data_IF_090163764836
#
_entry.id   IF_090163764836
#
_cell.length_a   1.000
_cell.length_b   1.000
_cell.length_c   1.000
_cell.angle_alpha   90.00
_cell.angle_beta   90.00
_cell.angle_gamma   90.00
#
_symmetry.space_group_name_H-M   'P 1'
#
loop_
_entity.id
_entity.type
_entity.pdbx_description
1 polymer ?
#
# COMPACT_ATOMS: atom_id res chain seq x y z
N UNK A 1 42.67 -34.31 -33.06
CA UNK A 1 42.66 -34.08 -31.64
C UNK A 1 41.61 -32.85 -31.86
N UNK A 2 40.76 -33.41 -31.29
CA UNK A 2 39.42 -32.56 -31.09
C UNK A 2 39.06 -32.33 -29.32
N UNK A 3 39.22 -30.77 -29.16
CA UNK A 3 38.44 -30.27 -28.20
C UNK A 3 38.23 -29.12 -28.11
N UNK A 4 36.32 -29.10 -27.92
CA UNK A 4 35.48 -28.54 -28.09
C UNK A 4 35.04 -27.21 -27.05
N UNK A 5 34.53 -25.99 -27.49
CA UNK A 5 33.35 -25.46 -26.83
C UNK A 5 33.29 -25.12 -25.08
N UNK A 6 33.82 -24.09 -24.44
CA UNK A 6 33.01 -24.30 -23.36
C UNK A 6 32.22 -22.52 -23.70
N UNK A 7 30.60 -22.70 -23.84
CA UNK A 7 29.91 -21.91 -23.90
C UNK A 7 29.61 -21.42 -21.89
N UNK A 8 29.75 -19.65 -22.23
CA UNK A 8 28.95 -19.21 -20.58
C UNK A 8 27.84 -19.09 -21.01
N UNK A 9 27.31 -20.26 -20.14
CA UNK A 9 26.14 -20.40 -18.99
C UNK A 9 26.06 -19.38 -18.25
N UNK A 10 24.90 -18.27 -18.80
CA UNK A 10 24.60 -17.39 -17.59
C UNK A 10 23.82 -18.34 -16.80
N UNK A 11 23.91 -18.82 -15.93
CA UNK A 11 23.29 -19.44 -14.76
C UNK A 11 22.40 -18.40 -13.90
N UNK A 12 21.06 -17.63 -14.73
CA UNK A 12 20.24 -17.02 -13.81
C UNK A 12 19.85 -18.19 -12.78
N UNK A 13 20.12 -18.32 -11.51
CA UNK A 13 19.36 -18.58 -10.32
C UNK A 13 18.20 -18.25 -10.69
N UNK A 14 17.26 -18.66 -10.78
CA UNK A 14 15.24 -18.63 -10.33
C UNK A 14 15.46 -19.16 -9.44
N UNK A 15 16.04 -18.88 -7.97
CA UNK A 15 15.63 -19.21 -6.84
C UNK A 15 14.23 -18.61 -6.68
N UNK A 16 12.91 -19.49 -7.06
CA UNK A 16 11.92 -18.66 -6.27
C UNK A 16 11.98 -18.73 -4.97
N UNK A 17 12.15 -17.86 -3.71
CA UNK A 17 12.23 -17.61 -2.63
C UNK A 17 11.06 -17.18 -2.37
N UNK A 18 10.13 -18.19 -2.33
CA UNK A 18 8.98 -18.56 -1.37
C UNK A 18 9.12 -17.97 0.16
N UNK A 19 9.69 -16.37 0.06
CA UNK A 19 10.04 -16.12 1.44
C UNK A 19 9.09 -16.34 2.18
N UNK A 20 9.49 -17.23 3.41
CA UNK A 20 9.28 -17.79 4.47
C UNK A 20 8.06 -16.60 5.35
N UNK A 21 6.53 -16.55 4.68
CA UNK A 21 5.85 -16.34 5.88
C UNK A 21 6.04 -16.79 6.92
N UNK A 22 7.17 -16.82 8.13
CA UNK A 22 6.73 -17.49 9.90
C UNK A 22 5.01 -17.37 9.14
N UNK A 23 4.76 -18.99 9.56
CA UNK A 23 3.81 -19.14 9.19
C UNK A 23 2.87 -19.09 10.77
N UNK A 24 2.56 -18.05 11.03
CA UNK A 24 2.04 -17.37 12.50
C UNK A 24 0.56 -17.80 12.24
N UNK A 25 0.51 -19.12 13.07
CA UNK A 25 -0.93 -19.96 13.53
C UNK A 25 -1.93 -18.72 13.57
N UNK A 26 -2.98 -19.09 13.78
CA UNK A 26 -4.33 -18.20 13.85
C UNK A 26 -4.01 -17.98 15.52
N UNK A 27 -4.78 -17.08 15.88
CA UNK A 27 -4.74 -16.87 17.53
C UNK A 27 -6.43 -17.68 17.60
N UNK A 28 -6.84 -18.16 18.90
CA UNK A 28 -7.62 -18.37 19.75
C UNK A 28 -8.55 -17.06 20.14
N UNK A 29 -9.64 -17.02 19.31
CA UNK A 29 -10.42 -16.00 19.93
C UNK A 29 -11.34 -16.39 21.11
N UNK A 30 -11.12 -15.45 22.15
CA UNK A 30 -11.07 -16.08 23.16
C UNK A 30 -12.36 -15.01 23.85
N UNK A 31 -13.26 -13.77 23.09
CA UNK A 31 -14.14 -13.16 23.07
C UNK A 31 -14.68 -12.41 21.54
N UNK A 32 -16.01 -12.50 21.30
CA UNK A 32 -15.84 -12.24 20.12
C UNK A 32 -18.02 -11.49 20.29
N UNK A 33 -18.02 -10.47 19.73
CA UNK A 33 -19.40 -9.54 19.95
C UNK A 33 -19.44 -8.71 18.62
N UNK A 34 -20.38 -8.76 18.35
CA UNK A 34 -21.41 -8.27 17.34
C UNK A 34 -22.59 -6.62 17.60
N UNK A 35 -21.92 -5.70 17.66
CA UNK A 35 -22.93 -4.25 17.94
C UNK A 35 -23.50 -4.12 16.47
N UNK A 36 -24.67 -3.40 16.42
CA UNK A 36 -24.68 -2.44 15.07
C UNK A 36 -23.71 -1.83 14.11
N UNK A 37 -23.25 -2.59 13.06
CA UNK A 37 -22.14 -2.16 12.30
C UNK A 37 -20.61 -2.11 12.90
N UNK A 38 -20.14 -3.22 14.04
CA UNK A 38 -18.86 -3.26 14.53
C UNK A 38 -18.58 -4.52 14.83
N UNK A 39 -17.66 -5.31 15.20
CA UNK A 39 -17.19 -6.34 15.15
C UNK A 39 -16.17 -6.13 16.48
N UNK A 40 -16.06 -6.67 18.11
CA UNK A 40 -15.62 -6.45 18.90
C UNK A 40 -14.97 -8.03 18.86
N UNK A 41 -13.59 -8.49 18.55
CA UNK A 41 -12.79 -9.73 19.44
C UNK A 41 -12.10 -9.68 20.18
N UNK A 42 -11.80 -10.74 21.07
CA UNK A 42 -10.50 -10.73 22.13
C UNK A 42 -9.78 -11.88 22.09
N UNK A 43 -8.60 -11.78 22.49
CA UNK A 43 -7.41 -13.00 22.01
C UNK A 43 -6.66 -13.01 23.17
N UNK A 44 -6.03 -14.26 22.91
CA UNK A 44 -4.90 -14.66 24.59
C UNK A 44 -3.52 -13.61 24.00
N UNK A 45 -3.29 -12.68 25.13
CA UNK A 45 -2.43 -11.99 25.05
C UNK A 45 -0.61 -12.97 24.84
N UNK A 46 -0.01 -12.04 23.84
CA UNK A 46 1.34 -12.55 23.45
C UNK A 46 2.21 -11.09 23.07
N UNK A 47 3.11 -11.58 22.42
CA UNK A 47 4.14 -10.05 21.67
C UNK A 47 3.62 -9.03 20.45
N UNK A 48 2.96 -8.51 20.71
CA UNK A 48 2.22 -7.75 19.19
C UNK A 48 3.64 -7.46 18.36
N UNK A 49 3.25 -7.23 17.28
CA UNK A 49 1.91 -6.80 16.69
C UNK A 49 0.96 -8.09 16.35
N UNK A 50 -0.40 -7.83 16.23
CA UNK A 50 -1.43 -8.66 15.54
C UNK A 50 -2.41 -7.86 14.66
N UNK A 51 -2.57 -8.63 13.85
CA UNK A 51 -3.25 -8.48 12.51
C UNK A 51 -4.63 -8.80 12.42
N UNK A 52 -5.65 -8.47 12.47
CA UNK A 52 -6.95 -9.17 12.05
C UNK A 52 -7.16 -9.49 10.85
N UNK A 53 -7.33 -10.56 10.14
CA UNK A 53 -8.06 -11.17 8.90
C UNK A 53 -9.34 -10.75 8.89
N UNK A 54 -10.45 -10.60 7.55
CA UNK A 54 -11.52 -10.87 7.72
C UNK A 54 -11.49 -11.49 6.34
N UNK A 55 -12.49 -12.17 6.67
CA UNK A 55 -12.64 -12.87 4.91
C UNK A 55 -14.28 -13.16 4.80
N UNK A 56 -14.77 -13.56 3.86
CA UNK A 56 -16.42 -13.75 3.13
C UNK A 56 -16.17 -15.31 2.62
N UNK A 57 -15.11 -15.60 2.64
CA UNK A 57 -14.89 -17.05 1.81
C UNK A 57 -13.31 -17.47 2.42
N UNK A 58 -13.92 -18.84 3.87
CA UNK A 58 -12.56 -19.30 3.80
C UNK A 58 -11.42 -19.51 3.32
N UNK A 59 -10.82 -19.71 2.14
CA UNK A 59 -10.39 -19.81 1.37
C UNK A 59 -9.77 -18.95 1.01
N UNK A 60 -10.26 -17.77 0.98
CA UNK A 60 -9.44 -16.76 0.84
C UNK A 60 -9.52 -15.52 2.27
N UNK A 61 -7.98 -14.90 2.52
CA UNK A 61 -8.06 -14.05 3.48
C UNK A 61 -7.58 -13.15 3.20
N UNK A 62 -8.06 -11.92 3.93
CA UNK A 62 -7.59 -10.23 3.61
C UNK A 62 -6.31 -10.33 4.62
N UNK A 63 -5.26 -9.84 4.70
CA UNK A 63 -4.56 -9.20 5.56
C UNK A 63 -4.46 -7.93 5.41
N UNK A 64 -5.58 -7.00 5.12
CA UNK A 64 -5.64 -6.01 5.32
C UNK A 64 -6.23 -5.38 6.90
N UNK A 65 -5.45 -4.01 7.19
CA UNK A 65 -5.90 -3.41 7.97
C UNK A 65 -4.96 -2.63 9.30
N UNK A 66 -4.60 -1.94 10.09
CA UNK A 66 -3.82 -1.37 11.16
C UNK A 66 -3.11 -2.69 11.81
N UNK A 67 -2.24 -2.42 12.56
CA UNK A 67 -1.37 -3.48 13.08
C UNK A 67 -1.31 -2.77 14.59
N UNK A 68 -1.97 -4.40 14.96
CA UNK A 68 -2.63 -3.87 16.72
C UNK A 68 -1.40 -4.24 17.77
N UNK A 69 -0.81 -2.72 18.06
CA UNK A 69 0.85 -3.12 19.24
C UNK A 69 0.11 -2.96 20.22
N UNK A 70 -1.02 -2.80 20.97
CA UNK A 70 -0.74 -2.19 22.57
C UNK A 70 -1.85 -3.01 23.18
N UNK A 71 -2.63 -3.95 22.48
CA UNK A 71 -4.21 -4.78 23.25
C UNK A 71 -4.38 -5.82 22.61
N UNK A 72 -4.70 -6.99 23.23
CA UNK A 72 -5.12 -8.02 22.89
C UNK A 72 -6.04 -8.50 22.50
N UNK A 73 -7.24 -7.15 21.88
CA UNK A 73 -8.33 -7.01 21.73
C UNK A 73 -8.79 -5.65 20.50
N UNK A 74 -9.26 -6.14 20.14
CA UNK A 74 -9.89 -4.38 18.85
C UNK A 74 -11.27 -4.72 18.31
N UNK A 75 -11.87 -2.90 18.25
CA UNK A 75 -13.31 -3.08 17.67
C UNK A 75 -12.94 -3.10 16.41
N UNK A 76 -13.60 -2.99 15.10
CA UNK A 76 -13.54 -2.65 13.65
C UNK A 76 -15.00 -2.79 13.26
N UNK A 77 -14.99 -2.01 12.15
CA UNK A 77 -16.39 -2.03 11.30
C UNK A 77 -16.64 -3.23 10.94
N UNK A 78 -17.82 -3.68 11.31
CA UNK A 78 -18.52 -5.32 10.82
C UNK A 78 -18.50 -4.92 9.52
N UNK A 79 -17.86 -6.39 8.87
CA UNK A 79 -18.28 -6.09 6.93
C UNK A 79 -20.27 -6.55 6.82
N UNK A 80 -20.35 -6.13 5.45
CA UNK A 80 -21.87 -5.96 5.79
C UNK A 80 -22.62 -6.52 4.91
N UNK A 81 -22.00 -8.02 5.14
CA UNK A 81 -22.05 -9.46 4.95
C UNK A 81 -21.66 -10.22 5.83
N UNK A 82 -22.28 -11.62 6.44
CA UNK A 82 -21.52 -12.80 7.06
C UNK A 82 -20.40 -12.94 6.92
N UNK A 83 -19.19 -12.77 7.50
CA UNK A 83 -17.77 -12.35 7.34
C UNK A 83 -16.90 -13.52 8.73
N UNK A 84 -16.22 -13.80 8.44
CA UNK A 84 -15.32 -14.80 9.39
C UNK A 84 -14.17 -13.51 9.73
N UNK A 85 -13.46 -14.23 11.17
CA UNK A 85 -12.40 -13.39 11.55
C UNK A 85 -11.39 -14.23 12.28
N UNK A 86 -10.19 -13.96 11.86
CA UNK A 86 -8.74 -14.54 12.57
C UNK A 86 -7.77 -13.66 12.77
N UNK A 87 -7.05 -13.87 13.83
CA UNK A 87 -6.24 -13.14 14.54
C UNK A 87 -4.66 -13.63 14.39
N UNK A 88 -4.20 -12.93 13.23
CA UNK A 88 -2.73 -13.52 12.90
C UNK A 88 -1.51 -12.49 14.13
N UNK A 89 -0.28 -13.64 15.19
CA UNK A 89 0.59 -12.78 15.44
C UNK A 89 2.01 -12.94 14.39
N UNK A 90 2.24 -11.77 14.54
CA UNK A 90 3.63 -11.21 13.47
C UNK A 90 4.60 -11.38 14.31
N UNK A 91 4.72 -11.72 15.48
CA UNK A 91 6.09 -11.84 16.08
C UNK A 91 6.88 -12.88 16.88
N UNK A 92 6.25 -14.00 16.60
CA UNK A 92 6.53 -15.52 17.17
C UNK A 92 7.73 -15.44 18.10
N UNK A 93 8.66 -14.31 17.66
CA UNK A 93 9.97 -14.98 18.29
C UNK A 93 10.32 -13.89 19.26
N UNK A 94 9.78 -12.54 19.64
CA UNK A 94 9.32 -11.85 20.60
C UNK A 94 10.98 -11.09 19.90
N UNK A 95 11.11 -10.76 19.24
CA UNK A 95 12.89 -9.92 18.60
C UNK A 95 12.19 -8.60 18.41
N UNK A 96 10.78 -8.17 18.26
CA UNK A 96 10.56 -6.35 18.42
C UNK A 96 10.59 -5.63 19.17
N UNK A 97 11.04 -4.85 18.88
CA UNK A 97 11.60 -3.35 19.84
C UNK A 97 11.07 -2.16 19.30
N UNK A 98 11.70 -1.61 19.71
CA UNK A 98 11.10 0.41 19.48
C UNK A 98 10.67 0.17 18.40
N UNK A 99 9.05 0.81 17.91
CA UNK A 99 8.64 1.07 16.75
C UNK A 99 9.50 2.31 16.35
N UNK A 100 10.20 1.96 14.67
CA UNK A 100 11.12 2.96 14.03
C UNK A 100 10.35 4.01 13.24
N UNK A 101 9.31 3.70 12.52
CA UNK A 101 8.17 4.54 11.52
C UNK A 101 7.37 3.86 10.73
N UNK A 102 6.51 4.44 9.91
CA UNK A 102 5.68 4.24 9.47
C UNK A 102 6.31 4.81 7.84
N UNK A 103 6.40 3.62 6.69
CA UNK A 103 6.85 4.41 5.04
C UNK A 103 5.47 3.41 4.66
N UNK A 104 5.11 4.64 3.84
CA UNK A 104 3.88 4.00 2.91
C UNK A 104 3.78 4.84 1.15
N UNK A 105 3.21 4.20 0.45
CA UNK A 105 2.89 4.76 -0.92
C UNK A 105 2.72 6.38 -0.75
N UNK A 106 3.48 7.45 -1.22
CA UNK A 106 3.70 8.68 -1.57
C UNK A 106 2.23 8.66 -2.70
N UNK A 107 1.14 9.13 -2.08
CA UNK A 107 -0.28 9.52 -2.53
C UNK A 107 -0.41 10.73 -3.19
N UNK A 108 0.68 11.39 -4.09
CA UNK A 108 1.29 13.00 -4.10
C UNK A 108 0.96 13.20 -6.14
N UNK A 109 1.71 14.22 -5.92
CA UNK A 109 2.05 14.38 -7.33
C UNK A 109 2.99 13.65 -8.00
N UNK A 110 3.04 12.63 -9.01
CA UNK A 110 3.56 12.02 -9.95
C UNK A 110 3.13 10.83 -9.82
N UNK A 111 3.58 10.02 -10.69
CA UNK A 111 4.04 8.60 -11.20
C UNK A 111 2.06 8.12 -11.94
N UNK A 112 2.12 7.07 -12.43
CA UNK A 112 1.23 6.52 -13.57
C UNK A 112 -0.08 5.94 -12.09
N UNK A 113 -1.49 6.59 -12.42
CA UNK A 113 -2.60 6.32 -11.68
C UNK A 113 -3.03 4.59 -11.31
N UNK A 114 -2.74 3.88 -12.36
CA UNK A 114 -3.51 2.15 -12.16
C UNK A 114 -1.74 1.35 -11.45
N UNK A 115 -0.63 2.54 -11.85
CA UNK A 115 0.64 2.23 -11.08
C UNK A 115 1.07 2.33 -9.88
N UNK A 116 0.50 3.88 -9.69
CA UNK A 116 0.46 3.83 -8.11
C UNK A 116 -0.49 3.03 -7.43
N UNK A 117 -2.03 2.78 -7.76
CA UNK A 117 -2.56 1.73 -7.00
C UNK A 117 -2.19 0.49 -6.69
N UNK A 118 -1.46 -0.33 -8.30
CA UNK A 118 -0.88 -1.55 -8.14
C UNK A 118 0.24 -1.48 -7.11
N UNK A 119 1.03 -0.71 -6.80
CA UNK A 119 2.10 -0.60 -6.07
C UNK A 119 1.42 0.14 -5.05
N UNK A 120 0.75 -0.23 -4.44
CA UNK A 120 0.50 0.84 -2.96
C UNK A 120 0.77 -0.25 -1.92
N UNK A 121 1.40 0.78 -0.60
CA UNK A 121 2.38 -0.60 0.28
C UNK A 121 1.94 0.64 1.68
N UNK A 122 2.46 -0.53 2.57
CA UNK A 122 2.80 0.16 4.23
C UNK A 122 3.61 -0.64 4.36
N UNK A 123 4.53 0.05 5.23
CA UNK A 123 5.71 -0.80 5.80
C UNK A 123 5.92 -0.21 7.28
N UNK A 124 5.60 -1.01 8.33
CA UNK A 124 5.55 -0.69 9.91
C UNK A 124 7.19 -1.43 10.06
N UNK A 125 8.01 -0.06 10.15
CA UNK A 125 9.45 -0.71 10.96
C UNK A 125 9.51 -0.29 12.23
N UNK A 126 10.24 -1.98 12.72
CA UNK A 126 10.88 -1.83 14.27
C UNK A 126 11.90 -1.63 14.15
N UNK A 127 12.68 -1.50 15.16
CA UNK A 127 13.63 -1.59 15.44
C UNK A 127 14.23 -3.41 16.28
N UNK A 128 15.17 -4.11 15.96
CA UNK A 128 14.96 -5.32 16.77
C UNK A 128 15.29 -4.65 18.36
N UNK A 129 15.30 -5.87 19.55
CA UNK A 129 15.88 -5.58 20.46
C UNK A 129 17.31 -5.55 20.88
N UNK A 130 17.66 -4.74 21.28
CA UNK A 130 19.44 -4.91 21.56
C UNK A 130 19.93 -3.39 20.42
N UNK A 131 21.05 -3.67 20.93
CA UNK A 131 21.71 -2.51 20.26
C UNK A 131 21.60 -2.76 18.78
N UNK A 132 21.47 -1.47 17.41
CA UNK A 132 21.91 -0.87 16.24
C UNK A 132 22.92 -0.46 15.96
N UNK A 133 23.55 -0.87 14.83
CA UNK A 133 24.95 0.06 14.41
C UNK A 133 24.22 1.22 14.04
N UNK A 134 25.28 2.55 14.23
CA UNK A 134 24.97 3.55 13.36
C UNK A 134 25.55 3.89 11.99
N UNK A 135 26.04 3.10 11.13
CA UNK A 135 26.08 2.82 9.62
C UNK A 135 24.58 2.27 9.30
N UNK A 136 23.99 3.52 8.31
CA UNK A 136 23.09 3.47 7.63
C UNK A 136 22.55 2.16 7.42
N UNK A 137 23.64 1.17 6.19
CA UNK A 137 23.40 -0.09 5.55
C UNK A 137 23.43 -1.16 6.41
N UNK A 138 23.91 -1.02 7.74
CA UNK A 138 23.63 -2.15 9.04
C UNK A 138 22.65 -1.93 9.64
N UNK A 139 22.06 -0.79 9.85
CA UNK A 139 20.73 -0.54 10.52
C UNK A 139 19.73 -0.90 9.85
N UNK A 140 19.28 -0.67 8.74
CA UNK A 140 18.30 -0.76 7.67
C UNK A 140 18.09 -2.26 7.33
N UNK A 141 19.16 -3.24 6.94
CA UNK A 141 18.93 -4.12 7.12
C UNK A 141 18.39 -5.02 8.28
N UNK A 142 19.21 -4.50 9.71
CA UNK A 142 18.73 -5.08 10.65
C UNK A 142 17.05 -5.06 11.51
N UNK A 143 16.17 -3.85 10.51
CA UNK A 143 15.35 -3.71 10.75
C UNK A 143 13.99 -4.95 10.61
N UNK A 144 12.73 -4.75 11.97
CA UNK A 144 11.94 -5.80 11.06
C UNK A 144 10.78 -4.92 10.64
N UNK A 145 10.49 -5.36 9.98
CA UNK A 145 9.54 -4.96 8.91
C UNK A 145 7.86 -5.76 8.45
N UNK A 146 6.99 -5.27 8.59
CA UNK A 146 5.62 -6.16 8.41
C UNK A 146 5.22 -5.06 6.82
N UNK A 147 5.45 -5.59 5.82
CA UNK A 147 5.09 -5.19 4.47
C UNK A 147 3.70 -5.60 4.02
N UNK A 148 3.08 -4.67 3.85
CA UNK A 148 1.42 -5.15 3.48
C UNK A 148 1.51 -3.94 1.60
N UNK A 149 0.97 -4.99 1.37
CA UNK A 149 0.67 -4.43 -0.25
C UNK A 149 -0.72 -5.38 -0.95
N UNK A 150 -0.76 -4.86 -2.28
CA UNK A 150 -1.98 -5.45 -2.94
C UNK A 150 -1.12 -7.04 -3.83
N UNK A 151 -1.66 -8.01 -3.16
CA UNK A 151 -0.95 -9.18 -3.79
C UNK A 151 -2.45 -10.66 -4.53
N UNK A 152 -1.75 -10.95 -5.36
CA UNK A 152 -3.04 -12.02 -5.83
C UNK A 152 -3.87 -11.59 -6.17
N UNK A 153 -5.34 -11.89 -5.50
CA UNK A 153 -6.58 -10.97 -5.44
C UNK A 153 -6.94 -9.87 -4.47
N UNK A 154 -5.83 -9.51 -3.87
CA UNK A 154 -6.22 -9.14 -2.26
C UNK A 154 -5.10 -8.17 -1.80
N UNK A 155 -4.68 -8.08 -0.35
CA UNK A 155 -3.79 -7.05 0.17
C UNK A 155 -3.04 -8.75 1.21
N UNK A 156 -1.98 -8.50 1.11
CA UNK A 156 -1.09 -9.76 2.01
C UNK A 156 0.33 -8.66 2.58
N UNK A 157 0.71 -9.74 3.80
CA UNK A 157 1.56 -8.90 4.10
C UNK A 157 2.81 -9.66 4.52
N UNK A 158 3.72 -9.37 4.28
CA UNK A 158 5.10 -10.14 4.42
C UNK A 158 5.15 -9.76 6.00
N UNK A 159 6.17 -10.37 7.10
CA UNK A 159 6.47 -10.32 8.65
C UNK A 159 7.56 -11.06 8.53
N UNK A 160 8.86 -9.99 8.87
CA UNK A 160 10.20 -10.59 8.66
C UNK A 160 11.48 -9.56 8.84
N UNK A 161 12.37 -9.54 8.85
CA UNK A 161 13.98 -9.12 8.63
C UNK A 161 13.69 -8.16 7.61
N UNK A 162 14.24 -6.77 7.02
CA UNK A 162 14.65 -6.19 5.98
C UNK A 162 15.42 -7.16 4.69
N UNK A 163 16.17 -7.54 5.81
CA UNK A 163 17.43 -8.33 4.64
C UNK A 163 16.39 -9.68 4.44
N UNK A 164 16.05 -10.19 5.14
CA UNK A 164 15.20 -11.70 4.29
C UNK A 164 13.75 -11.17 3.28
N UNK A 165 13.77 -10.09 3.12
CA UNK A 165 12.86 -9.51 1.97
C UNK A 165 13.43 -10.21 0.84
N UNK A 166 14.39 -9.76 0.96
CA UNK A 166 15.21 -9.99 -0.77
C UNK A 166 16.78 -10.12 -0.74
N UNK A 167 17.26 -9.82 -1.44
CA UNK A 167 18.67 -9.63 -1.84
C UNK A 167 19.12 -7.82 -1.57
N UNK A 168 20.15 -7.74 -0.48
CA UNK A 168 20.26 -6.49 -0.26
C UNK A 168 21.41 -5.96 -0.80
N UNK A 169 21.62 -5.19 -1.51
CA UNK A 169 22.92 -4.61 -1.91
C UNK A 169 23.11 -3.10 -1.63
N UNK A 170 24.24 -2.59 -1.52
CA UNK A 170 25.24 -1.38 -1.78
C UNK A 170 26.11 -1.41 -3.02
N UNK A 171 25.26 -0.87 -4.12
CA UNK A 171 26.19 -1.14 -5.30
C UNK A 171 27.18 0.00 -5.56
N UNK A 172 28.30 0.15 -4.87
CA UNK A 172 29.65 1.31 -5.46
C UNK A 172 29.21 2.05 -5.13
N UNK A 173 28.24 2.51 -4.78
CA UNK A 173 28.09 4.09 -5.02
C UNK A 173 27.92 4.06 -2.95
N UNK A 174 27.91 5.11 -2.76
CA UNK A 174 27.95 5.45 -0.94
C UNK A 174 26.89 5.70 -0.58
N UNK A 175 25.98 6.26 -1.08
CA UNK A 175 24.36 6.47 -0.38
C UNK A 175 23.12 5.71 -0.71
N UNK A 176 23.55 4.81 -1.61
CA UNK A 176 22.40 3.63 -1.76
C UNK A 176 22.46 2.32 -1.07
N UNK A 177 21.20 2.06 -1.39
CA UNK A 177 20.65 0.69 -0.43
C UNK A 177 19.78 0.01 -1.03
N UNK A 178 19.62 -1.30 -2.08
CA UNK A 178 18.83 -1.60 -2.61
C UNK A 178 18.34 -2.82 -2.34
N UNK A 179 17.09 -3.35 -2.13
CA UNK A 179 16.26 -4.68 -1.70
C UNK A 179 15.84 -4.98 -2.88
N UNK A 180 16.18 -6.54 -3.43
CA UNK A 180 15.01 -7.03 -4.57
C UNK A 180 14.93 -8.29 -4.62
N UNK A 181 13.54 -8.39 -4.95
CA UNK A 181 12.90 -10.14 -4.50
C UNK A 181 11.66 -10.04 -5.87
N UNK A 182 11.10 -11.38 -5.65
CA UNK A 182 10.32 -11.96 -7.51
C UNK A 182 9.08 -12.32 -6.08
N UNK A 183 7.92 -12.07 -7.00
CA UNK A 183 6.71 -13.37 -6.62
C UNK A 183 6.29 -13.19 -7.70
N UNK A 184 5.46 -14.58 -7.73
CA UNK A 184 4.61 -15.46 -8.75
C UNK A 184 6.19 -15.99 -9.72
N UNK A 185 5.54 -16.43 -10.99
CA UNK A 185 6.41 -17.23 -11.85
C UNK A 185 5.92 -17.15 -12.97
N UNK A 186 6.22 -17.38 -13.98
CA UNK A 186 5.92 -17.59 -15.92
C UNK A 186 5.40 -16.13 -15.51
N UNK A 187 3.87 -16.17 -16.50
CA UNK A 187 2.77 -14.98 -16.88
C UNK A 187 2.81 -13.97 -15.76
N UNK A 188 3.04 -14.14 -14.48
CA UNK A 188 2.28 -13.64 -12.94
C UNK A 188 3.73 -13.21 -12.43
N UNK A 189 4.76 -13.03 -13.10
CA UNK A 189 6.03 -13.01 -12.43
C UNK A 189 6.20 -11.89 -11.72
N UNK A 190 6.44 -10.83 -11.08
CA UNK A 190 6.66 -9.33 -10.72
C UNK A 190 7.97 -9.61 -10.14
N UNK A 191 9.14 -8.76 -10.65
CA UNK A 191 10.31 -8.25 -9.85
C UNK A 191 10.42 -7.09 -9.21
N UNK A 192 10.78 -7.07 -8.20
CA UNK A 192 10.79 -5.85 -7.53
C UNK A 192 11.99 -5.07 -7.29
N UNK A 193 12.06 -3.85 -7.30
CA UNK A 193 13.59 -3.11 -6.54
C UNK A 193 12.97 -1.77 -5.47
N UNK A 194 13.32 -2.07 -3.99
CA UNK A 194 13.19 -1.23 -3.53
C UNK A 194 14.70 -0.30 -3.36
N UNK A 195 14.64 1.15 -3.51
CA UNK A 195 15.72 1.92 -3.52
C UNK A 195 15.84 2.88 -2.49
N UNK A 196 16.97 2.63 -1.49
CA UNK A 196 16.89 3.89 -0.32
C UNK A 196 18.31 4.58 -0.91
N UNK A 197 17.62 5.92 -1.21
CA UNK A 197 18.88 6.73 -1.68
C UNK A 197 19.11 7.46 -0.37
N UNK A 198 19.96 7.79 0.31
CA UNK A 198 20.61 8.68 0.99
C UNK A 198 21.46 10.09 0.76
N UNK A 199 20.99 10.90 1.54
CA UNK A 199 21.98 12.05 1.71
C UNK A 199 23.54 12.37 2.32
N UNK A 200 24.21 11.28 2.86
CA UNK A 200 25.02 10.71 3.12
C UNK A 200 25.25 9.12 2.92
N UNK A 201 26.65 9.01 3.07
CA UNK A 201 27.27 7.71 3.36
C UNK A 201 26.94 6.32 3.79
N UNK A 202 25.59 5.31 3.38
CA UNK A 202 25.26 4.38 4.49
C UNK A 202 26.18 2.84 4.83
N UNK A 203 27.66 3.29 4.25
CA UNK A 203 28.47 2.43 4.78
C UNK A 203 29.32 3.09 6.58
N UNK A 204 28.84 4.71 6.25
CA UNK A 204 29.81 5.21 7.42
C UNK A 204 29.03 5.40 8.75
N UNK A 205 29.43 4.91 9.97
CA UNK A 205 28.95 5.11 11.06
C UNK A 205 28.18 6.93 11.39
N UNK A 206 26.88 7.40 11.43
CA UNK A 206 26.76 8.52 12.06
C UNK A 206 26.27 8.79 13.57
N UNK A 207 26.97 10.13 14.18
CA UNK A 207 27.10 10.52 15.40
C UNK A 207 25.31 10.43 15.55
N UNK A 208 24.28 10.35 15.29
CA UNK A 208 22.66 10.30 15.26
C UNK A 208 22.24 9.49 14.11
N UNK A 209 21.27 8.00 14.73
CA UNK A 209 20.62 7.20 14.23
C UNK A 209 19.96 7.43 13.23
N UNK A 210 20.04 6.21 12.22
CA UNK A 210 19.38 6.72 10.83
C UNK A 210 17.82 7.75 11.17
N UNK A 211 17.15 7.92 10.64
CA UNK A 211 15.56 8.05 10.24
C UNK A 211 14.74 7.26 9.41
N UNK A 212 13.99 6.89 9.68
CA UNK A 212 12.69 6.45 8.09
C UNK A 212 12.95 7.65 7.47
N UNK A 213 12.17 9.01 7.34
CA UNK A 213 12.94 9.72 6.07
C UNK A 213 13.79 10.31 5.93
N UNK A 214 15.13 9.78 6.61
CA UNK A 214 16.35 9.92 5.96
C UNK A 214 16.70 9.83 4.37
N UNK A 215 16.19 8.52 3.63
CA UNK A 215 16.30 7.85 2.25
C UNK A 215 15.28 8.66 1.62
N UNK A 216 15.24 8.59 0.22
CA UNK A 216 14.29 8.87 -0.64
C UNK A 216 14.29 7.30 -0.89
N UNK A 217 13.19 6.68 -1.00
CA UNK A 217 12.46 5.18 -1.00
C UNK A 217 11.81 5.20 -2.38
N UNK A 218 11.95 4.52 -3.44
CA UNK A 218 11.50 4.49 -4.31
C UNK A 218 11.44 2.44 -4.61
N UNK A 219 10.25 2.69 -4.65
CA UNK A 219 9.43 0.70 -5.12
C UNK A 219 9.64 0.93 -6.77
N UNK A 220 9.99 -0.17 -7.74
CA UNK A 220 9.98 0.04 -9.04
C UNK A 220 9.27 -1.64 -8.35
N UNK A 221 8.25 -2.16 -9.32
CA UNK A 221 8.35 -3.12 -10.52
C UNK A 221 8.26 -3.76 -11.78
N UNK A 222 8.92 -4.36 -12.26
CA UNK A 222 8.59 -4.68 -13.40
C UNK A 222 8.03 -6.33 -13.46
N UNK A 223 6.82 -6.57 -14.38
CA UNK A 223 6.11 -7.51 -14.65
C UNK A 223 6.16 -8.10 -16.21
N UNK A 224 6.00 -9.30 -16.14
CA UNK A 224 6.32 -10.84 -17.37
C UNK A 224 5.14 -10.01 -17.98
N UNK A 225 3.51 -10.00 -18.06
CA UNK A 225 2.92 -9.20 -18.46
C UNK A 225 2.34 -8.39 -18.28
N UNK A 226 2.15 -7.39 -19.29
CA UNK A 226 1.50 -5.75 -19.66
C UNK A 226 0.62 -5.66 -18.62
N UNK A 227 0.43 -4.73 -17.96
CA UNK A 227 -0.35 -4.11 -17.10
C UNK A 227 -1.29 -3.18 -17.56
N UNK A 228 -2.71 -2.94 -17.31
CA UNK A 228 -3.25 -2.08 -18.15
C UNK A 228 -2.46 -0.35 -17.30
N UNK A 229 -2.86 0.32 -17.92
CA UNK A 229 -2.73 1.93 -17.49
C UNK A 229 -3.35 2.86 -17.27
N UNK A 230 -3.97 3.98 -16.88
CA UNK A 230 -4.55 4.97 -17.58
C UNK A 230 -4.00 6.00 -17.68
N UNK A 231 -4.06 6.50 -18.82
CA UNK A 231 -3.84 7.88 -19.46
C UNK A 231 -4.84 8.89 -19.30
N UNK A 232 -4.34 9.63 -18.38
CA UNK A 232 -5.21 10.57 -17.39
C UNK A 232 -5.79 11.98 -18.20
N UNK A 233 -4.69 12.62 -19.00
CA UNK A 233 -4.79 12.99 -19.89
C UNK A 233 -5.43 13.11 -21.67
N UNK A 234 -5.22 11.22 -21.96
CA UNK A 234 -6.36 11.09 -23.31
C UNK A 234 -7.62 10.26 -22.34
N UNK A 235 -7.62 10.18 -21.32
CA UNK A 235 -8.45 9.48 -20.80
C UNK A 235 -8.69 8.07 -21.79
N UNK A 236 -7.56 7.44 -21.90
CA UNK A 236 -7.85 6.41 -22.58
C UNK A 236 -7.14 5.00 -22.02
N UNK A 237 -6.71 3.96 -22.17
CA UNK A 237 -6.02 2.78 -21.57
C UNK A 237 -4.82 2.04 -22.26
N UNK A 238 -3.94 2.47 -21.28
CA UNK A 238 -2.65 1.70 -22.40
C UNK A 238 -1.88 0.71 -21.72
N UNK A 239 -0.86 0.12 -22.41
CA UNK A 239 -0.36 -0.98 -20.72
C UNK A 239 1.23 -0.58 -20.65
N UNK A 240 1.62 -1.13 -19.17
CA UNK A 240 2.82 -0.52 -18.96
C UNK A 240 3.23 -1.80 -18.44
N UNK A 241 4.61 -2.25 -18.57
CA UNK A 241 5.47 -3.27 -17.90
C UNK A 241 6.37 -3.04 -16.46
N UNK A 242 6.12 -1.74 -16.25
CA UNK A 242 6.62 -1.00 -15.59
C UNK A 242 6.24 -0.44 -14.52
N UNK A 243 6.22 -0.22 -13.26
CA UNK A 243 5.51 0.41 -12.11
C UNK A 243 6.28 1.34 -11.55
N UNK A 244 6.30 1.99 -11.02
CA UNK A 244 7.47 2.47 -10.12
C UNK A 244 6.05 4.31 -8.88
N UNK A 245 6.58 3.98 -7.88
CA UNK A 245 6.12 4.42 -6.86
C UNK A 245 7.42 5.58 -5.67
N UNK A 246 6.73 6.49 -4.76
CA UNK A 246 7.83 6.86 -3.92
C UNK A 246 6.97 6.45 -3.01
N UNK A 247 8.00 5.92 -1.38
CA UNK A 247 7.63 5.81 -0.19
C UNK A 247 8.07 7.07 0.45
N UNK A 248 6.81 6.99 2.10
CA UNK A 248 6.90 8.20 2.23
C UNK A 248 6.69 8.26 3.96
N UNK A 249 7.35 9.04 4.82
CA UNK A 249 7.15 9.00 6.33
C UNK A 249 6.17 9.89 6.17
N UNK A 250 5.21 10.22 6.53
CA UNK A 250 4.38 11.44 7.15
C UNK A 250 4.72 11.83 8.18
N UNK A 251 4.15 13.51 8.17
CA UNK A 251 4.40 13.76 8.87
C UNK A 251 3.29 14.20 10.16
N UNK A 252 3.91 14.44 11.33
CA UNK A 252 2.67 14.71 12.29
C UNK A 252 1.30 15.30 11.99
N UNK A 253 0.43 14.83 12.06
CA UNK A 253 -1.07 15.97 11.64
C UNK A 253 -1.14 17.27 12.38
N UNK A 254 -0.44 17.78 13.69
CA UNK A 254 -0.60 18.54 14.54
C UNK A 254 0.92 20.03 13.54
N UNK A 255 2.11 19.01 13.00
CA UNK A 255 2.90 20.29 12.48
C UNK A 255 2.15 20.75 11.09
N UNK A 256 1.06 20.66 10.84
CA UNK A 256 0.06 21.12 9.64
C UNK A 256 -0.83 22.51 9.96
N UNK A 257 -0.07 22.97 10.85
CA UNK A 257 -0.69 24.05 11.61
C UNK A 257 -1.52 25.01 11.13
N UNK A 258 -1.22 25.36 9.87
CA UNK A 258 -1.52 26.25 8.64
C UNK A 258 -2.16 26.24 7.45
N UNK A 259 -2.70 25.33 7.45
CA UNK A 259 -3.97 24.57 6.43
C UNK A 259 -5.01 23.91 7.05
N UNK A 260 -5.92 24.77 6.73
CA UNK A 260 -7.52 23.33 6.93
C UNK A 260 -7.61 22.53 6.18
N UNK A 261 -6.92 20.97 6.75
CA UNK A 261 -6.22 19.84 5.45
C UNK A 261 -7.42 18.95 5.20
N UNK A 262 -9.05 19.38 5.63
CA UNK A 262 -10.08 18.79 5.25
C UNK A 262 -10.63 18.61 4.10
N UNK A 263 -10.76 17.45 3.16
CA UNK A 263 -11.45 17.59 2.40
C UNK A 263 -12.45 16.40 2.06
N UNK A 264 -13.62 17.23 1.76
CA UNK A 264 -15.24 16.62 1.82
C UNK A 264 -16.21 17.27 0.28
N UNK A 265 -15.55 16.06 0.12
CA UNK A 265 -16.86 16.33 -1.42
C UNK A 265 -17.17 15.15 -2.46
N UNK A 266 -18.23 15.72 -3.35
CA UNK A 266 -18.90 14.80 -4.06
C UNK A 266 -18.77 15.11 -5.47
N UNK A 267 -18.09 14.10 -6.62
CA UNK A 267 -18.53 14.55 -7.70
C UNK A 267 -19.38 13.32 -8.33
N UNK A 268 -19.87 14.63 -9.06
CA UNK A 268 -21.49 13.86 -9.82
C UNK A 268 -21.25 14.16 -11.35
N UNK A 269 -21.50 12.83 -12.16
CA UNK A 269 -21.18 12.50 -13.42
C UNK A 269 -22.37 11.26 -14.18
N UNK A 270 -22.64 11.34 -15.47
CA UNK A 270 -23.53 10.34 -15.92
C UNK A 270 -24.59 9.51 -14.84
N UNK A 271 -25.14 10.78 -13.93
CA UNK A 271 -26.26 9.71 -12.65
C UNK A 271 -25.80 9.21 -11.53
N UNK A 272 -24.08 9.08 -11.67
CA UNK A 272 -23.25 8.59 -10.85
C UNK A 272 -23.07 9.74 -9.50
N UNK A 273 -22.93 9.06 -8.43
CA UNK A 273 -22.43 10.14 -7.10
C UNK A 273 -21.29 9.53 -6.28
N UNK A 274 -20.07 9.99 -6.25
CA UNK A 274 -18.77 9.99 -5.80
C UNK A 274 -18.38 10.79 -4.42
N UNK A 275 -18.63 10.28 -3.31
CA UNK A 275 -18.49 11.47 -2.58
C UNK A 275 -16.92 10.91 -1.59
N UNK A 276 -16.20 11.87 -1.22
CA UNK A 276 -14.65 11.55 -0.53
C UNK A 276 -14.87 12.29 0.29
N UNK A 277 -14.11 11.86 1.21
CA UNK A 277 -13.81 12.42 2.66
C UNK A 277 -12.33 11.92 2.87
N UNK A 278 -11.09 12.90 3.40
CA UNK A 278 -10.18 13.11 3.61
C UNK A 278 -9.27 13.89 4.30
N UNK A 279 -8.25 13.73 4.51
CA UNK A 279 -7.31 15.13 4.85
C UNK A 279 -6.02 14.44 4.23
N UNK A 280 -5.04 15.94 3.54
CA UNK A 280 -4.23 16.32 3.08
C UNK A 280 -2.92 16.36 4.14
N UNK A 281 -1.69 15.85 3.67
CA UNK A 281 -0.49 15.80 4.68
C UNK A 281 0.39 16.19 3.89
N UNK A 282 2.17 16.17 4.77
CA UNK A 282 3.26 16.54 4.14
C UNK A 282 3.84 15.49 4.33
N UNK A 283 5.08 15.10 3.70
CA UNK A 283 5.79 14.02 3.54
C UNK A 283 6.73 14.53 4.59
N UNK A 284 7.46 14.00 5.18
CA UNK A 284 8.73 14.11 6.18
C UNK A 284 9.71 14.01 5.25
N UNK A 285 10.93 14.21 5.17
CA UNK A 285 12.47 14.69 4.50
C UNK A 285 13.41 14.74 5.95
N UNK A 286 14.21 13.83 6.02
CA UNK A 286 15.45 13.94 7.14
C UNK A 286 14.70 14.51 8.50
N UNK A 287 13.49 13.97 9.20
CA UNK A 287 12.65 14.34 10.35
C UNK A 287 12.09 15.81 10.16
N UNK A 288 12.15 16.71 9.01
CA UNK A 288 11.16 17.76 9.17
C UNK A 288 9.95 17.60 7.68
N UNK A 289 9.23 18.49 7.37
CA UNK A 289 8.56 18.97 6.46
C UNK A 289 8.99 19.63 5.61
N UNK A 290 8.71 19.23 4.38
CA UNK A 290 9.44 20.48 3.22
C UNK A 290 8.80 21.33 3.66
N UNK A 291 10.04 23.08 3.66
CA UNK A 291 9.73 23.89 3.98
C UNK A 291 8.63 24.94 2.65
N UNK A 292 8.73 24.29 1.92
CA UNK A 292 7.91 24.89 0.36
C UNK A 292 6.79 24.39 -0.06
N UNK A 293 5.52 25.14 -0.91
CA UNK A 293 4.55 24.84 -1.41
C UNK A 293 5.19 23.68 -1.77
N UNK A 294 3.93 22.69 -1.76
CA UNK A 294 4.40 20.88 -2.62
C UNK A 294 2.56 20.54 -2.71
N UNK A 295 2.33 20.26 -3.67
CA UNK A 295 1.26 19.30 -3.72
C UNK A 295 1.20 18.49 -2.29
N UNK A 296 0.23 18.25 -1.57
CA UNK A 296 -0.63 17.59 -0.43
C UNK A 296 -0.56 16.22 -0.93
N UNK A 297 0.15 15.26 -0.04
CA UNK A 297 -0.50 14.42 -0.52
C UNK A 297 -1.12 13.31 1.08
N UNK A 298 -1.79 12.28 0.45
CA UNK A 298 -2.81 11.52 1.08
C UNK A 298 -2.28 11.84 2.93
N UNK A 299 -2.85 11.76 3.86
CA UNK A 299 -2.36 11.90 5.46
C UNK A 299 -3.53 10.60 5.94
N UNK A 300 -4.98 10.63 5.99
CA UNK A 300 -6.06 9.82 5.84
C UNK A 300 -7.24 9.39 5.61
N UNK A 301 -7.91 8.73 4.99
CA UNK A 301 -9.24 8.76 4.54
C UNK A 301 -10.10 9.19 5.98
N UNK A 302 -11.20 10.03 5.71
CA UNK A 302 -11.69 10.26 7.28
C UNK A 302 -13.16 9.39 7.39
N UNK A 303 -14.05 9.29 6.21
CA UNK A 303 -15.03 8.44 6.03
C UNK A 303 -14.96 7.52 4.90
N UNK A 304 -15.90 6.72 4.44
CA UNK A 304 -15.90 5.44 3.70
C UNK A 304 -16.37 6.47 2.59
N UNK A 305 -15.51 6.27 1.11
CA UNK A 305 -16.27 6.28 -0.13
C UNK A 305 -17.36 6.00 -0.12
N UNK A 306 -18.37 6.48 -0.90
CA UNK A 306 -20.00 6.18 -0.88
C UNK A 306 -19.67 6.26 -2.40
N UNK A 307 -20.34 5.16 -3.04
CA UNK A 307 -20.95 5.27 -4.50
C UNK A 307 -22.49 4.75 -4.55
N UNK A 308 -23.13 5.95 -5.55
CA UNK A 308 -24.67 5.73 -5.38
C UNK A 308 -24.91 6.23 -7.34
N UNK A 309 -25.93 5.78 -7.92
CA UNK A 309 -26.82 6.46 -8.69
C UNK A 309 -26.12 4.85 -9.91
N UNK A 310 -26.60 5.99 -11.34
CA UNK A 310 -26.09 5.56 -12.41
C UNK A 310 -26.15 3.89 -12.44
N UNK A 311 -27.29 3.29 -12.24
CA UNK A 311 -27.92 2.02 -12.59
C UNK A 311 -26.45 1.20 -11.34
N UNK A 312 -25.88 1.70 -10.88
CA UNK A 312 -24.80 0.85 -9.91
C UNK A 312 -24.99 0.21 -9.03
N UNK A 313 -25.26 -0.74 -8.11
CA UNK A 313 -25.27 -0.95 -6.69
C UNK A 313 -24.84 0.06 -6.06
N UNK A 314 -26.04 0.88 -4.70
CA UNK A 314 -25.09 1.29 -4.02
C UNK A 314 -24.39 0.75 -3.32
N UNK A 315 -23.02 0.99 -2.80
CA UNK A 315 -21.83 0.85 -1.64
C UNK A 315 -20.90 1.89 -1.32
N UNK A 316 -20.06 1.56 -0.71
CA UNK A 316 -19.02 1.86 0.47
C UNK A 316 -17.99 1.36 0.60
N UNK A 317 -16.42 2.26 0.40
CA UNK A 317 -15.53 1.60 0.69
C UNK A 317 -14.64 2.13 1.68
N UNK A 318 -14.60 1.62 2.94
CA UNK A 318 -13.51 2.29 3.77
C UNK A 318 -12.35 1.53 3.95
N UNK A 319 -11.56 0.62 3.25
CA UNK A 319 -9.87 -0.08 2.99
C UNK A 319 -9.10 1.32 2.65
N UNK A 320 -7.86 0.88 3.12
CA UNK A 320 -6.82 1.79 2.80
C UNK A 320 -6.44 1.58 1.12
N UNK A 321 -6.27 0.58 0.94
CA UNK A 321 -5.99 -0.28 -0.48
C UNK A 321 -7.23 0.22 -1.76
N UNK A 322 -8.39 -0.05 -1.43
CA UNK A 322 -9.36 0.13 -2.50
C UNK A 322 -9.60 1.44 -2.62
N UNK A 323 -8.60 2.48 -2.16
CA UNK A 323 -8.55 3.46 -2.48
C UNK A 323 -7.79 4.23 -2.53
N UNK A 324 -7.41 5.55 -3.68
CA UNK A 324 -6.23 5.74 -3.70
C UNK A 324 -6.21 7.31 -4.38
N UNK A 325 -5.65 8.12 -3.25
CA UNK A 325 -5.40 9.70 -4.01
C UNK A 325 -4.40 9.75 -4.94
N UNK A 326 -5.26 10.24 -5.85
CA UNK A 326 -3.90 11.20 -7.23
C UNK A 326 -4.21 12.46 -7.19
N UNK A 327 -3.61 13.57 -6.46
CA UNK A 327 -3.60 14.84 -6.83
C UNK A 327 -2.96 15.40 -7.92
N UNK A 328 -3.36 16.35 -8.74
CA UNK A 328 -2.42 16.81 -9.57
C UNK A 328 -1.79 18.36 -9.34
N UNK A 329 -1.18 18.75 -10.01
CA UNK A 329 0.11 19.95 -9.59
C UNK A 329 -0.61 20.74 -8.61
N UNK A 330 -0.07 21.35 -7.05
CA UNK A 330 -0.63 21.56 -6.36
C UNK A 330 -2.28 21.56 -5.83
N UNK A 331 -2.68 20.21 -5.72
CA UNK A 331 -3.90 20.14 -5.77
C UNK A 331 -4.77 20.83 -6.26
N UNK A 332 -5.10 21.43 -7.78
CA UNK A 332 -5.83 22.38 -8.81
C UNK A 332 -6.90 20.89 -9.14
N UNK A 333 -6.02 19.92 -9.44
CA UNK A 333 -7.34 18.92 -9.45
C UNK A 333 -7.16 17.81 -8.69
N UNK A 334 -7.78 17.12 -8.61
CA UNK A 334 -7.71 15.71 -7.40
C UNK A 334 -8.36 14.57 -7.49
N UNK A 335 -7.62 13.45 -7.88
CA UNK A 335 -8.70 12.62 -8.85
C UNK A 335 -8.20 11.49 -7.62
N UNK A 336 -9.28 10.38 -7.78
CA UNK A 336 -9.69 9.11 -6.80
C UNK A 336 -10.10 8.06 -7.76
N UNK A 337 -8.85 7.25 -7.56
CA UNK A 337 -9.29 5.72 -7.40
C UNK A 337 -10.07 4.96 -6.66
N UNK A 338 -10.63 3.93 -7.46
CA UNK A 338 -11.48 2.91 -6.38
C UNK A 338 -11.59 1.76 -6.88
N UNK A 339 -10.88 0.57 -6.29
CA UNK A 339 -11.25 -0.69 -6.89
C UNK A 339 -11.95 -1.57 -5.65
N UNK A 340 -13.17 -1.24 -5.93
CA UNK A 340 -14.38 -1.95 -4.69
C UNK A 340 -14.18 -3.52 -4.25
N UNK A 341 -13.50 -3.79 -5.09
CA UNK A 341 -12.71 -5.74 -4.72
C UNK A 341 -11.89 -5.26 -4.04
N UNK A 342 -10.61 -4.85 -3.70
CA UNK A 342 -10.34 -4.46 -2.55
C UNK A 342 -10.51 -4.41 -0.94
N UNK A 343 -11.79 -4.16 -0.85
CA UNK A 343 -12.59 -3.48 0.24
C UNK A 343 -12.82 -5.27 0.69
N UNK A 344 -12.66 -5.57 1.85
CA UNK A 344 -13.20 -6.72 2.18
C UNK A 344 -14.12 -6.64 3.53
N UNK A 345 -15.11 -5.62 3.16
CA UNK A 345 -16.28 -5.14 3.80
C UNK A 345 -17.52 -4.75 2.78
N UNK A 346 -16.74 -5.14 1.56
CA UNK A 346 -18.18 -5.02 0.55
C UNK A 346 -18.53 -6.18 0.34
N UNK A 347 -19.79 -5.56 0.17
CA UNK A 347 -20.78 -6.91 -0.16
C UNK A 347 -20.85 -7.81 -0.91
N UNK A 348 -20.85 -9.31 -1.17
CA UNK A 348 -20.74 -10.17 -2.09
C UNK A 348 -22.23 -10.17 -3.56
N UNK A 349 -22.96 -9.90 -3.05
CA UNK A 349 -23.94 -9.37 -4.52
C UNK A 349 -23.89 -8.13 -4.59
N UNK A 350 -23.20 -6.53 -4.16
CA UNK A 350 -22.81 -5.85 -4.40
C UNK A 350 -21.84 -6.23 -5.70
N UNK A 351 -20.74 -7.16 -5.27
CA UNK A 351 -19.23 -7.25 -5.98
C UNK A 351 -19.22 -7.93 -6.98
N UNK A 352 -20.20 -9.01 -7.13
CA UNK A 352 -21.37 -9.86 -8.38
C UNK A 352 -22.06 -8.67 -9.19
N UNK A 353 -22.57 -8.06 -9.05
CA UNK A 353 -23.66 -6.81 -10.04
C UNK A 353 -22.53 -5.81 -10.07
N UNK A 354 -21.08 -5.55 -9.78
CA UNK A 354 -20.03 -5.08 -9.97
C UNK A 354 -19.07 -5.51 -10.99
N UNK A 355 -19.30 -6.54 -11.11
CA UNK A 355 -18.58 -7.66 -11.93
C UNK A 355 -19.09 -8.09 -13.63
N UNK A 356 -20.18 -8.14 -13.01
CA UNK A 356 -21.97 -8.41 -14.09
C UNK A 356 -21.65 -7.07 -15.01
N UNK A 357 -21.78 -5.84 -14.26
CA UNK A 357 -21.40 -4.73 -14.67
C UNK A 357 -19.94 -4.59 -15.49
N UNK A 358 -19.17 -5.04 -15.72
CA UNK A 358 -17.64 -4.84 -15.89
C UNK A 358 -17.18 -3.80 -15.26
N UNK A 359 -17.22 -3.22 -14.01
CA UNK A 359 -16.44 -2.46 -13.32
C UNK A 359 -15.32 -2.80 -12.42
N UNK A 360 -14.41 -2.64 -12.63
CA UNK A 360 -13.02 -2.75 -11.76
C UNK A 360 -12.97 -1.88 -11.16
N UNK A 361 -12.43 -0.71 -11.86
CA UNK A 361 -11.82 0.59 -11.10
C UNK A 361 -13.10 2.25 -11.54
N UNK A 362 -13.42 2.81 -10.02
CA UNK A 362 -13.82 3.98 -10.63
C UNK A 362 -13.02 5.05 -10.38
N UNK A 363 -12.66 5.83 -11.77
CA UNK A 363 -11.52 7.18 -10.99
C UNK A 363 -12.87 7.91 -11.50
N UNK A 364 -12.43 8.58 -10.32
CA UNK A 364 -13.14 10.29 -10.05
C UNK A 364 -12.04 11.37 -10.33
N UNK A 365 -12.50 12.34 -11.27
CA UNK A 365 -11.80 14.06 -11.25
C UNK A 365 -12.50 15.26 -10.45
N UNK A 366 -12.15 15.70 -9.71
CA UNK A 366 -12.77 16.93 -9.24
C UNK A 366 -11.57 18.54 -9.38
N UNK A 367 -12.03 19.09 -9.87
CA UNK A 367 -11.89 20.70 -10.12
C UNK A 367 -11.37 21.15 -9.21
N UNK A 368 -10.33 21.97 -8.06
CA UNK A 368 -10.02 22.89 -6.98
C UNK A 368 -9.73 24.28 -7.90
N UNK A 369 -9.97 25.36 -7.36
CA UNK A 369 -9.30 26.64 -7.40
C UNK A 369 -9.18 27.16 -8.55
N UNK A 370 -9.69 26.57 -9.70
CA UNK A 370 -9.72 27.37 -11.72
C UNK A 370 -8.71 26.17 -12.04
N UNK A 371 -8.87 24.68 -11.17
CA UNK A 371 -8.55 23.62 -12.44
C UNK A 371 -8.49 23.49 -13.69
N UNK A 372 -7.99 23.23 -14.43
CA UNK A 372 -8.73 22.23 -15.74
C UNK A 372 -9.53 20.96 -15.87
N UNK A 373 -10.66 20.99 -16.74
CA UNK A 373 -10.62 19.57 -16.98
C UNK A 373 -12.04 19.59 -16.10
N UNK A 374 -12.59 20.05 -15.24
CA UNK A 374 -13.58 19.97 -14.00
C UNK A 374 -14.20 18.43 -13.50
N UNK A 375 -15.22 18.47 -13.51
CA UNK A 375 -15.47 17.04 -12.49
C UNK A 375 -16.02 15.63 -13.52
N UNK A 376 -15.72 14.63 -13.35
CA UNK A 376 -15.51 13.24 -14.10
C UNK A 376 -15.57 11.98 -13.67
N UNK A 377 -16.49 11.20 -13.98
CA UNK A 377 -16.22 9.87 -13.10
C UNK A 377 -16.30 8.99 -14.83
N UNK A 378 -15.37 8.24 -14.32
CA UNK A 378 -15.01 6.85 -15.75
C UNK A 378 -14.61 5.61 -15.22
N UNK A 379 -15.58 4.92 -15.42
CA UNK A 379 -15.83 3.64 -15.26
C UNK A 379 -14.89 1.95 -15.67
N UNK A 380 -14.01 1.76 -15.30
CA UNK A 380 -13.10 1.07 -16.36
C UNK A 380 -12.83 -0.31 -15.86
N UNK A 381 -13.03 -1.45 -16.92
CA UNK A 381 -13.42 -2.75 -16.32
C UNK A 381 -12.12 -3.71 -16.85
N UNK A 382 -12.67 -4.65 -16.10
CA UNK A 382 -11.62 -5.84 -16.02
C UNK A 382 -11.15 -6.27 -17.20
N UNK A 383 -11.96 -6.17 -18.53
CA UNK A 383 -11.28 -6.36 -19.67
C UNK A 383 -10.28 -4.81 -20.19
N UNK A 384 -10.29 -3.95 -19.40
CA UNK A 384 -9.43 -2.83 -19.81
C UNK A 384 -10.28 -2.02 -21.06
N UNK A 385 -11.35 -1.93 -20.66
CA UNK A 385 -11.86 -0.68 -21.32
C UNK A 385 -12.45 -0.04 -20.69
N UNK A 386 -13.09 1.37 -20.95
CA UNK A 386 -13.64 2.64 -20.40
C UNK A 386 -14.49 3.20 -20.51
N UNK A 387 -15.34 2.83 -19.64
CA UNK A 387 -17.27 2.99 -19.80
C UNK A 387 -17.36 4.82 -19.35
N UNK A 388 -17.78 5.73 -20.07
CA UNK A 388 -18.34 6.78 -19.86
C UNK A 388 -19.59 6.22 -19.13
N UNK A 389 -20.05 6.59 -17.96
CA UNK A 389 -21.26 6.55 -17.04
C UNK A 389 -22.76 7.29 -17.76
#
# INVERSE_FOLDING_TARGET
MTIPRQAWLLGVALLAWHVPCADAQPKNITDFATETGQVALAWEPTWPPYLVQSSSNLASWCDQGELITNSPACTQAAAQAEACYRVRHLNPTNELGAFFGLIQTQQGEGGEPLGRHRLKSRWWLYKPQGALSNSPAAFFRQLIVFYQHIGGDGVETFAGRFDTLGAVATPGDADLLTVSWTNGTEKDQRSFTLTLNFPYNVNTDRAVQPLPSDPDWHLQCIYATPQPELDIYALTMETTTTDQVYLVQLADADTNSYISPLRNYSVVDGGITVTHSYMDGLALWQGSPPVIFMTHILDRWMAPTVVSGGGLPDFSTDSYFSRTLLPGHHNFVESVLIEPALDPALNEDVRNALYDANVRYIHTQHAFYGGMGGDNILLIGFDGWISLP
#
